data_IF_874014539656
#
_entry.id   IF_874014539656
#
_cell.length_a   1.000
_cell.length_b   1.000
_cell.length_c   1.000
_cell.angle_alpha   90.00
_cell.angle_beta   90.00
_cell.angle_gamma   90.00
#
_symmetry.space_group_name_H-M   'P 1'
#
loop_
_entity.id
_entity.type
_entity.pdbx_description
1 polymer ?
#
# COMPACT_ATOMS: atom_id res chain seq x y z
N UNK A 1 11.50 48.28 15.48
CA UNK A 1 10.78 47.71 14.83
C UNK A 1 11.53 46.18 15.30
N UNK A 2 11.54 45.23 15.73
CA UNK A 2 12.01 44.16 16.00
C UNK A 2 12.02 43.45 14.76
N UNK A 3 13.55 43.10 14.50
CA UNK A 3 13.80 42.05 13.10
C UNK A 3 12.81 41.07 12.83
N UNK A 4 12.23 40.81 12.65
CA UNK A 4 11.89 39.60 11.87
C UNK A 4 13.29 38.71 11.54
N UNK A 5 14.03 37.58 12.49
CA UNK A 5 14.75 36.69 12.13
C UNK A 5 14.45 35.63 11.30
N UNK A 6 15.07 35.26 10.20
CA UNK A 6 14.42 34.69 8.90
C UNK A 6 14.22 33.10 9.98
N UNK A 7 13.15 32.30 9.72
CA UNK A 7 13.32 31.31 10.49
C UNK A 7 14.01 30.47 9.67
N UNK A 8 14.51 29.75 11.01
CA UNK A 8 15.79 28.55 11.16
C UNK A 8 15.52 27.76 9.34
N UNK A 9 16.78 27.50 8.81
CA UNK A 9 16.88 26.89 7.72
C UNK A 9 16.34 25.73 8.13
N UNK A 10 15.08 24.86 7.39
CA UNK A 10 14.85 23.42 7.65
C UNK A 10 16.28 22.38 8.01
N UNK A 11 16.20 22.06 9.05
CA UNK A 11 17.47 20.80 8.97
C UNK A 11 17.22 19.95 7.85
N UNK A 12 18.75 19.58 7.34
CA UNK A 12 19.00 18.75 6.59
C UNK A 12 18.06 17.25 6.73
N UNK A 13 17.47 17.01 5.48
CA UNK A 13 16.87 16.04 4.82
C UNK A 13 17.53 14.79 4.75
N UNK A 14 16.96 13.19 5.61
CA UNK A 14 17.90 12.41 5.25
C UNK A 14 18.56 11.82 4.37
N UNK A 15 19.62 11.48 4.34
CA UNK A 15 20.40 10.90 2.64
C UNK A 15 20.65 9.48 3.02
N UNK A 16 20.52 8.98 3.99
CA UNK A 16 20.96 7.23 4.26
C UNK A 16 19.73 6.96 5.49
N UNK A 17 20.14 5.55 5.16
CA UNK A 17 19.15 5.03 6.41
C UNK A 17 19.51 5.57 7.98
N UNK A 18 21.26 5.51 8.03
CA UNK A 18 21.82 5.86 9.05
C UNK A 18 21.12 7.53 9.73
N UNK A 19 21.03 8.39 8.88
CA UNK A 19 20.17 9.11 9.21
C UNK A 19 18.69 9.58 9.94
N UNK A 20 18.18 7.91 10.01
CA UNK A 20 16.79 7.87 10.55
C UNK A 20 17.12 7.19 11.46
N UNK A 21 17.80 6.89 12.36
CA UNK A 21 18.25 5.47 13.09
C UNK A 21 18.74 6.57 14.88
N UNK A 22 18.89 8.01 14.55
CA UNK A 22 18.62 8.71 15.93
C UNK A 22 17.12 8.54 16.13
N UNK A 23 16.20 8.82 15.23
CA UNK A 23 14.47 9.08 15.34
C UNK A 23 14.13 7.71 16.25
N UNK A 24 14.62 6.79 16.51
CA UNK A 24 14.61 5.61 17.55
C UNK A 24 14.25 5.91 18.87
N UNK A 25 15.02 7.13 19.26
CA UNK A 25 14.63 7.93 20.83
C UNK A 25 14.37 9.10 20.87
N UNK A 26 13.68 9.17 19.64
CA UNK A 26 12.41 10.65 19.57
C UNK A 26 11.08 10.35 19.65
N UNK A 27 10.39 10.96 20.24
CA UNK A 27 9.10 11.10 20.21
C UNK A 27 8.18 11.06 18.94
N UNK A 28 7.35 10.20 18.26
CA UNK A 28 6.90 10.05 17.26
C UNK A 28 6.03 11.48 16.90
N UNK A 29 6.01 12.03 17.35
CA UNK A 29 5.41 13.68 17.52
C UNK A 29 5.78 14.97 17.72
N UNK A 30 6.45 15.79 16.81
CA UNK A 30 7.44 16.76 16.99
C UNK A 30 6.42 18.27 17.53
N UNK A 31 5.43 17.80 18.07
CA UNK A 31 4.50 19.19 18.71
C UNK A 31 4.21 20.24 17.39
N UNK A 32 4.20 20.21 16.42
CA UNK A 32 4.06 21.05 15.44
C UNK A 32 2.86 21.20 15.23
N UNK A 33 2.34 22.66 15.02
CA UNK A 33 1.12 23.01 14.71
C UNK A 33 0.59 22.85 13.25
N UNK A 34 -0.34 21.89 13.07
CA UNK A 34 -0.77 21.62 11.73
C UNK A 34 -1.42 22.55 10.95
N UNK A 35 -2.20 23.45 11.81
CA UNK A 35 -2.57 24.52 10.97
C UNK A 35 -2.19 25.86 10.20
N UNK A 36 -0.96 25.55 10.30
CA UNK A 36 -0.04 26.74 10.00
C UNK A 36 0.84 26.36 8.96
N UNK A 37 0.67 25.63 7.45
CA UNK A 37 1.39 25.35 6.59
C UNK A 37 2.80 25.81 6.58
N UNK A 38 3.88 24.84 6.20
CA UNK A 38 5.67 24.73 6.61
C UNK A 38 6.26 25.96 5.38
N UNK A 39 6.93 26.87 6.09
CA UNK A 39 7.34 28.05 5.11
C UNK A 39 8.38 27.39 3.46
N UNK A 40 8.66 26.17 3.61
CA UNK A 40 8.92 25.12 2.60
C UNK A 40 7.63 24.75 1.45
N UNK A 41 6.74 25.20 1.81
CA UNK A 41 5.23 24.56 1.06
C UNK A 41 5.30 25.22 -0.47
N UNK A 42 5.13 23.88 -1.52
CA UNK A 42 5.28 24.63 -2.80
C UNK A 42 4.25 23.80 -3.31
N UNK A 43 2.54 25.13 -3.26
CA UNK A 43 1.26 24.20 -3.98
C UNK A 43 1.22 23.92 -5.57
N UNK A 44 2.41 23.86 -6.20
CA UNK A 44 2.27 23.66 -7.68
C UNK A 44 2.86 22.46 -7.28
N UNK A 45 3.91 21.96 -6.41
CA UNK A 45 4.54 20.36 -6.22
C UNK A 45 3.77 19.39 -5.71
N UNK A 46 3.30 20.37 -4.49
CA UNK A 46 1.67 19.69 -3.89
C UNK A 46 0.49 19.11 -5.09
N UNK A 47 0.50 20.03 -5.63
CA UNK A 47 -0.89 20.05 -6.84
C UNK A 47 -0.27 18.97 -7.99
N UNK A 48 1.07 19.01 -8.43
CA UNK A 48 1.35 17.42 -9.23
C UNK A 48 1.68 16.14 -8.46
N UNK A 49 1.72 16.37 -7.21
CA UNK A 49 1.32 14.55 -6.74
C UNK A 49 -0.01 14.65 -6.47
N UNK A 50 -1.24 15.12 -6.08
CA UNK A 50 -2.32 14.68 -5.78
C UNK A 50 -2.51 14.32 -7.91
N UNK A 51 -2.28 15.08 -8.96
CA UNK A 51 -2.54 14.93 -10.15
C UNK A 51 -1.61 13.85 -10.28
N UNK A 52 -0.66 13.22 -10.22
CA UNK A 52 0.15 12.14 -10.42
C UNK A 52 -0.96 11.20 -9.56
N UNK A 53 -1.21 11.22 -8.58
CA UNK A 53 -1.87 10.13 -7.57
C UNK A 53 -3.27 10.01 -8.53
N UNK A 54 -4.21 10.88 -8.72
CA UNK A 54 -5.46 10.36 -9.22
C UNK A 54 -5.48 9.97 -11.15
N UNK A 55 -3.89 10.16 -11.73
CA UNK A 55 -3.68 9.10 -12.42
C UNK A 55 -3.34 7.75 -13.00
N UNK A 56 -3.20 7.73 -11.60
CA UNK A 56 -2.20 6.02 -11.31
C UNK A 56 -3.09 5.11 -10.26
N UNK A 57 -3.82 5.74 -9.63
CA UNK A 57 -4.26 5.59 -8.14
C UNK A 57 -4.48 4.19 -8.26
N UNK A 58 -5.08 3.62 -8.83
CA UNK A 58 -5.19 2.11 -9.29
C UNK A 58 -3.79 1.27 -8.90
N UNK A 59 -2.61 1.30 -9.52
CA UNK A 59 -1.90 1.01 -9.91
C UNK A 59 -0.69 1.41 -8.58
N UNK A 60 -0.89 2.50 -7.74
CA UNK A 60 -0.07 3.29 -6.59
C UNK A 60 -1.12 2.18 -5.44
N UNK A 61 -2.28 2.17 -5.41
CA UNK A 61 -3.06 1.28 -4.38
C UNK A 61 -2.43 -0.07 -4.17
N UNK A 62 -1.89 -0.99 -5.42
CA UNK A 62 -1.31 -2.19 -5.55
C UNK A 62 -0.06 -2.24 -5.06
N UNK A 63 0.91 -1.17 -5.48
CA UNK A 63 2.03 -0.72 -4.55
C UNK A 63 2.01 -0.96 -3.12
N UNK A 64 0.56 -0.61 -2.56
CA UNK A 64 0.48 -0.05 -1.01
C UNK A 64 0.11 -1.84 -0.45
N UNK A 65 -0.48 -2.52 -1.09
CA UNK A 65 -0.62 -3.83 -0.98
C UNK A 65 0.72 -4.75 -0.90
N UNK A 66 1.16 -4.57 -1.85
CA UNK A 66 2.65 -5.33 -1.88
C UNK A 66 3.57 -5.14 -0.60
N UNK A 67 3.55 -3.61 -0.51
CA UNK A 67 4.33 -3.04 0.67
C UNK A 67 4.06 -3.46 1.67
N UNK A 68 2.65 -3.53 2.22
CA UNK A 68 1.92 -4.28 3.39
C UNK A 68 2.45 -5.15 3.59
N UNK A 69 2.24 -5.99 2.74
CA UNK A 69 2.43 -7.80 2.91
C UNK A 69 4.05 -7.68 3.16
N UNK A 70 4.89 -7.45 2.18
CA UNK A 70 6.22 -7.13 2.94
C UNK A 70 6.24 -6.81 4.09
N UNK A 71 5.78 -5.56 4.43
CA UNK A 71 6.02 -4.78 5.62
C UNK A 71 5.83 -5.38 7.03
N UNK A 72 5.13 -6.42 6.94
CA UNK A 72 4.83 -7.49 8.03
C UNK A 72 5.92 -8.25 8.44
N UNK A 73 7.18 -8.15 7.90
CA UNK A 73 8.62 -8.25 8.09
C UNK A 73 8.56 -7.81 9.21
N UNK A 74 8.68 -6.49 9.44
CA UNK A 74 8.95 -5.18 10.96
C UNK A 74 8.32 -5.58 11.88
N UNK A 75 9.24 -6.26 12.70
CA UNK A 75 8.79 -6.59 14.31
C UNK A 75 8.00 -5.27 14.73
N UNK A 76 8.74 -4.66 14.64
CA UNK A 76 7.77 -2.71 15.13
C UNK A 76 6.05 -2.46 14.71
N UNK A 77 6.44 -2.85 13.42
CA UNK A 77 5.16 -2.77 12.79
C UNK A 77 4.21 -3.72 13.66
N UNK A 78 4.42 -5.30 13.19
CA UNK A 78 3.34 -6.09 13.73
C UNK A 78 3.03 -6.06 15.21
N UNK A 79 4.10 -5.62 16.27
CA UNK A 79 4.03 -5.89 17.71
C UNK A 79 2.52 -4.52 17.99
N UNK A 80 3.03 -3.28 17.35
CA UNK A 80 1.62 -2.32 17.30
C UNK A 80 0.47 -2.70 16.81
N UNK A 81 0.31 -3.54 15.90
CA UNK A 81 -0.89 -4.27 15.16
C UNK A 81 -1.35 -5.57 16.17
N UNK A 82 -0.50 -6.09 16.24
CA UNK A 82 -1.28 -7.08 17.76
C UNK A 82 -1.76 -6.42 18.51
N UNK A 83 -1.10 -5.44 19.36
CA UNK A 83 -1.61 -4.89 20.33
C UNK A 83 -3.01 -4.08 20.39
N UNK A 84 -3.04 -3.42 19.08
CA UNK A 84 -4.32 -2.38 18.58
C UNK A 84 -5.38 -3.70 18.53
N UNK A 85 -5.45 -4.76 18.54
CA UNK A 85 -6.72 -6.04 18.63
C UNK A 85 -7.55 -6.09 17.49
N UNK A 86 -7.11 -5.31 16.36
CA UNK A 86 -8.01 -4.88 15.15
C UNK A 86 -7.63 -5.94 13.90
N UNK A 87 -6.53 -6.92 14.06
CA UNK A 87 -5.95 -7.94 12.87
C UNK A 87 -5.78 -8.84 12.91
N UNK A 88 -5.92 -9.80 13.99
CA UNK A 88 -6.53 -11.36 14.49
C UNK A 88 -6.81 -12.00 13.50
N UNK A 89 -8.13 -11.53 12.91
CA UNK A 89 -9.16 -12.21 11.88
C UNK A 89 -9.37 -11.61 10.17
N UNK A 90 -9.51 -12.72 9.54
CA UNK A 90 -9.74 -12.03 7.97
C UNK A 90 -11.00 -10.95 8.17
N UNK A 91 -12.14 -10.92 8.76
CA UNK A 91 -12.92 -9.92 8.41
C UNK A 91 -12.32 -8.43 9.29
N UNK A 92 -11.73 -8.82 10.77
CA UNK A 92 -11.09 -7.46 11.57
C UNK A 92 -9.82 -6.83 10.36
N UNK A 93 -9.09 -8.00 9.95
CA UNK A 93 -8.34 -6.89 9.43
C UNK A 93 -8.44 -6.31 8.01
N UNK A 94 -9.50 -6.82 6.78
CA UNK A 94 -10.21 -6.11 6.10
C UNK A 94 -10.82 -5.29 6.72
N UNK A 95 -11.66 -4.93 7.54
CA UNK A 95 -12.18 -3.53 8.22
C UNK A 95 -10.82 -2.58 8.44
N UNK A 96 -9.89 -2.64 9.32
CA UNK A 96 -8.97 -2.27 9.43
C UNK A 96 -8.41 -1.26 8.19
N UNK A 97 -7.72 -2.71 7.23
CA UNK A 97 -7.49 -1.89 6.03
C UNK A 97 -7.84 -1.34 5.01
N UNK A 98 -9.00 -1.74 4.68
CA UNK A 98 -10.10 -0.62 4.46
C UNK A 98 -10.64 0.49 4.90
N UNK A 99 -10.41 0.73 6.30
CA UNK A 99 -10.25 2.11 7.03
C UNK A 99 -9.20 3.16 6.51
N UNK A 100 -7.98 2.41 6.82
CA UNK A 100 -6.38 3.06 6.02
C UNK A 100 -6.66 3.34 4.73
N UNK A 101 -7.06 2.85 4.10
CA UNK A 101 -7.39 3.17 2.65
C UNK A 101 -8.35 4.30 2.64
N UNK A 102 -9.55 4.41 3.19
CA UNK A 102 -9.64 5.55 3.59
C UNK A 102 -9.24 6.78 3.79
N UNK A 103 -8.99 6.75 4.46
CA UNK A 103 -7.78 8.09 5.22
C UNK A 103 -6.60 8.27 4.63
N UNK A 104 -5.95 7.43 3.86
CA UNK A 104 -4.86 7.20 2.67
C UNK A 104 -5.09 8.22 1.30
N UNK A 105 -6.53 8.11 0.61
CA UNK A 105 -7.55 8.62 -0.30
C UNK A 105 -7.95 9.59 -0.10
N UNK A 106 -8.10 10.36 1.41
CA UNK A 106 -8.63 11.47 1.38
C UNK A 106 -7.39 12.20 1.66
N UNK A 107 -6.64 12.03 2.48
CA UNK A 107 -4.91 12.58 1.80
C UNK A 107 -4.61 12.84 0.89
N UNK A 108 -4.67 11.67 -0.42
CA UNK A 108 -4.12 12.00 -1.63
C UNK A 108 -4.67 12.63 -2.39
N UNK A 109 -6.30 12.95 -2.34
CA UNK A 109 -7.08 13.58 -3.06
C UNK A 109 -7.55 15.01 -2.78
N UNK A 110 -6.91 15.16 -1.61
CA UNK A 110 -7.72 16.55 -0.64
C UNK A 110 -6.08 17.63 -0.42
N UNK A 111 -6.47 18.57 0.21
CA UNK A 111 -5.65 19.29 0.73
C UNK A 111 -5.21 19.40 1.91
N UNK A 112 -4.15 18.55 2.42
CA UNK A 112 -4.08 18.55 3.90
C UNK A 112 -3.31 19.19 4.74
N UNK A 113 -3.34 20.66 4.19
CA UNK A 113 -3.27 22.19 4.97
C UNK A 113 -4.29 22.71 5.03
N UNK A 114 -5.04 22.22 4.30
CA UNK A 114 -6.94 22.96 4.05
C UNK A 114 -7.91 22.98 5.48
N UNK A 115 -7.41 23.37 6.63
CA UNK A 115 -8.37 23.11 7.86
C UNK A 115 -9.50 22.65 7.73
N UNK A 116 -10.66 23.19 6.88
CA UNK A 116 -11.93 22.92 6.40
C UNK A 116 -11.87 21.78 5.81
N UNK A 117 -10.98 21.29 5.00
CA UNK A 117 -10.48 19.88 3.94
C UNK A 117 -11.31 18.78 4.76
N UNK A 118 -11.71 17.86 4.27
CA UNK A 118 -11.68 16.66 4.72
C UNK A 118 -10.28 15.73 5.21
N UNK A 119 -9.24 15.85 4.75
CA UNK A 119 -7.91 15.84 3.88
C UNK A 119 -7.36 15.90 5.25
N UNK A 120 -7.57 17.07 5.86
CA UNK A 120 -6.58 17.72 6.61
C UNK A 120 -6.99 17.08 8.16
N UNK A 121 -8.64 17.21 8.40
CA UNK A 121 -9.42 16.59 9.45
C UNK A 121 -8.97 15.01 9.53
N UNK A 122 -9.19 13.95 8.72
CA UNK A 122 -8.43 13.10 8.61
C UNK A 122 -7.05 12.53 8.92
N UNK A 123 -6.13 13.68 8.73
CA UNK A 123 -4.75 13.66 9.00
C UNK A 123 -4.48 13.50 10.14
N UNK A 124 -5.20 14.67 10.94
CA UNK A 124 -4.97 14.58 12.46
C UNK A 124 -5.51 14.23 12.87
N UNK A 125 -6.94 13.34 12.92
CA UNK A 125 -7.60 12.10 13.68
C UNK A 125 -6.45 10.92 13.32
N UNK A 126 -5.67 11.04 12.58
CA UNK A 126 -5.01 9.61 12.50
C UNK A 126 -3.43 10.25 13.13
N UNK A 127 -3.24 11.45 13.16
CA UNK A 127 -1.93 11.56 14.07
C UNK A 127 -2.81 11.76 15.83
N UNK A 128 -4.02 11.69 16.07
CA UNK A 128 -4.47 11.55 17.72
C UNK A 128 -4.23 10.27 17.69
N UNK A 129 -4.98 9.14 17.21
CA UNK A 129 -4.38 7.99 17.18
C UNK A 129 -3.21 7.24 17.58
N UNK A 130 -2.30 7.72 16.51
CA UNK A 130 -1.09 7.14 17.33
C UNK A 130 -0.81 8.37 18.21
N UNK A 131 -1.21 8.94 18.54
CA UNK A 131 -0.88 10.09 19.48
C UNK A 131 -1.42 8.60 21.35
N UNK A 132 -2.57 8.46 21.12
CA UNK A 132 -3.26 7.90 21.41
C UNK A 132 -2.65 6.42 22.15
N UNK A 133 -2.08 5.87 21.36
CA UNK A 133 -0.90 4.68 21.11
C UNK A 133 -0.15 4.67 21.66
N UNK A 134 0.42 5.83 21.60
CA UNK A 134 2.06 5.78 22.36
C UNK A 134 1.81 5.80 23.86
N UNK A 135 0.57 6.59 24.27
CA UNK A 135 0.20 6.78 25.64
C UNK A 135 -0.24 5.80 26.20
N UNK A 136 -0.86 5.05 25.28
CA UNK A 136 -1.29 3.27 25.93
C UNK A 136 0.11 2.50 25.91
N UNK A 137 1.17 2.69 24.90
CA UNK A 137 2.42 1.84 25.25
C UNK A 137 3.04 2.25 26.20
N UNK A 138 3.67 3.43 26.96
CA UNK A 138 3.96 4.02 27.97
C UNK A 138 3.37 3.36 29.10
N UNK A 139 2.23 3.90 29.40
CA UNK A 139 1.42 3.36 30.22
C UNK A 139 1.38 2.08 31.05
N UNK A 140 1.72 0.81 29.78
CA UNK A 140 2.04 -0.72 29.73
C UNK A 140 4.13 -0.58 29.91
N UNK A 141 4.60 0.68 30.24
CA UNK A 141 6.29 0.50 30.30
C UNK A 141 6.51 -0.39 29.41
N UNK A 142 5.78 -0.12 28.02
CA UNK A 142 6.66 -0.72 26.38
C UNK A 142 7.14 0.72 25.95
N UNK A 143 8.40 0.11 24.96
CA UNK A 143 8.99 1.24 24.69
C UNK A 143 8.72 1.78 23.82
N UNK A 144 9.07 3.19 22.92
CA UNK A 144 8.66 4.12 22.35
C UNK A 144 8.20 3.19 20.61
N UNK A 145 7.30 2.63 20.53
CA UNK A 145 7.29 1.91 19.13
C UNK A 145 6.84 2.61 18.11
N UNK A 146 5.94 3.83 18.22
CA UNK A 146 5.74 5.27 17.08
C UNK A 146 6.52 6.03 17.28
N UNK A 147 7.79 5.85 17.28
CA UNK A 147 8.93 7.07 17.30
C UNK A 147 9.14 7.91 15.72
N UNK A 148 10.34 8.86 15.94
CA UNK A 148 10.44 9.60 14.58
C UNK A 148 11.80 8.50 13.86
N UNK A 149 12.07 7.17 14.00
CA UNK A 149 12.55 6.14 12.97
C UNK A 149 11.33 5.44 12.07
N UNK A 150 10.41 5.18 13.44
CA UNK A 150 9.30 4.13 12.55
C UNK A 150 8.19 4.92 11.69
N UNK A 151 7.99 6.18 11.93
CA UNK A 151 6.90 7.18 10.93
C UNK A 151 7.74 7.06 9.59
N UNK A 152 9.00 7.33 9.22
CA UNK A 152 9.50 7.74 8.29
C UNK A 152 9.88 6.28 7.49
N UNK A 153 10.00 4.90 8.28
CA UNK A 153 10.07 3.54 7.50
C UNK A 153 8.55 3.19 6.78
N UNK A 154 8.00 3.67 8.13
CA UNK A 154 6.14 3.40 7.35
C UNK A 154 5.81 4.19 5.91
N UNK A 155 6.18 5.76 5.92
CA UNK A 155 6.12 6.53 4.75
C UNK A 155 7.19 5.94 3.50
N UNK A 156 8.05 5.02 3.80
CA UNK A 156 8.72 4.65 2.53
C UNK A 156 8.19 3.71 2.06
N UNK A 157 7.10 2.80 2.68
CA UNK A 157 6.03 1.41 2.50
C UNK A 157 5.10 2.58 1.08
N UNK A 158 4.97 3.69 1.59
CA UNK A 158 3.97 3.57 0.18
C UNK A 158 4.43 4.88 -0.87
N UNK A 159 5.96 4.87 -0.85
CA UNK A 159 6.54 5.80 -1.69
C UNK A 159 7.66 4.70 -2.51
N UNK A 160 8.09 3.76 -1.87
CA UNK A 160 10.04 3.06 -1.95
C UNK A 160 8.96 2.43 -3.36
N UNK A 161 8.06 1.54 -2.92
CA UNK A 161 8.24 0.36 -4.72
C UNK A 161 7.56 1.81 -5.43
N UNK A 162 6.62 2.61 -5.36
CA UNK A 162 6.28 3.56 -6.69
C UNK A 162 7.69 3.99 -7.32
N UNK A 163 8.54 4.27 -6.55
CA UNK A 163 9.84 5.48 -6.37
C UNK A 163 10.81 4.61 -7.74
N UNK A 164 10.74 3.09 -7.39
CA UNK A 164 11.77 1.96 -7.80
C UNK A 164 11.46 0.79 -8.58
N UNK A 165 9.93 0.54 -8.73
CA UNK A 165 9.69 -0.38 -9.81
C UNK A 165 8.06 -0.49 -9.92
N UNK A 166 7.76 0.88 -10.34
CA UNK A 166 6.33 1.34 -10.40
C UNK A 166 6.06 0.60 -12.22
N UNK A 167 6.94 0.91 -12.86
CA UNK A 167 6.96 0.46 -14.33
C UNK A 167 6.53 -1.13 -14.20
N UNK A 168 7.23 -2.03 -13.50
CA UNK A 168 7.43 -3.61 -13.56
C UNK A 168 5.43 -3.49 -12.55
N UNK A 169 4.90 -2.97 -12.33
CA UNK A 169 4.05 -2.66 -11.73
C UNK A 169 2.72 -2.53 -12.52
N UNK A 170 2.52 -1.89 -13.52
CA UNK A 170 2.46 -1.41 -14.64
C UNK A 170 1.83 -0.28 -14.93
N UNK A 171 2.45 0.63 -14.57
CA UNK A 171 2.49 2.24 -14.06
C UNK A 171 3.99 2.62 -14.05
N UNK A 172 3.78 4.02 -15.06
CA UNK A 172 4.94 4.52 -15.29
C UNK A 172 5.03 6.19 -14.59
N UNK A 173 5.48 6.65 -13.50
CA UNK A 173 5.57 7.95 -13.65
C UNK A 173 6.77 8.75 -13.93
N UNK A 174 6.03 9.50 -15.26
CA UNK A 174 7.99 10.57 -14.98
C UNK A 174 8.01 11.51 -13.86
N UNK A 175 9.64 11.78 -14.21
CA UNK A 175 10.36 11.98 -13.38
C UNK A 175 9.64 13.55 -12.40
N UNK A 176 9.05 14.35 -13.31
CA UNK A 176 8.00 15.19 -12.40
C UNK A 176 6.72 14.75 -11.72
N UNK A 177 6.22 14.26 -11.94
CA UNK A 177 5.27 13.32 -11.79
C UNK A 177 5.89 12.43 -10.08
N UNK A 178 7.17 12.28 -10.22
CA UNK A 178 7.33 11.41 -9.30
C UNK A 178 7.67 12.12 -8.10
N UNK A 179 8.80 13.19 -8.36
CA UNK A 179 8.89 14.17 -7.57
C UNK A 179 7.53 15.10 -6.82
N UNK A 180 6.51 15.23 -7.81
CA UNK A 180 5.79 15.85 -7.41
C UNK A 180 4.45 14.62 -5.97
N UNK A 181 4.63 13.43 -6.38
CA UNK A 181 3.93 12.18 -5.28
C UNK A 181 5.13 11.93 -3.99
N UNK A 182 6.33 12.32 -4.35
CA UNK A 182 7.41 12.50 -3.22
C UNK A 182 7.08 13.35 -2.54
N UNK A 183 7.15 14.58 -3.00
CA UNK A 183 6.89 15.43 -2.23
C UNK A 183 5.33 16.21 -1.53
N UNK A 184 4.09 14.87 -1.91
CA UNK A 184 2.92 15.17 -1.65
C UNK A 184 3.25 14.44 -0.32
N UNK A 185 4.20 13.43 -0.22
CA UNK A 185 4.39 12.31 0.76
C UNK A 185 5.19 12.98 1.95
N UNK A 186 6.41 14.05 1.74
CA UNK A 186 6.85 15.31 2.67
C UNK A 186 5.50 15.68 3.12
N UNK A 187 4.78 16.24 2.60
CA UNK A 187 3.57 17.00 2.78
C UNK A 187 2.73 16.23 4.16
N UNK A 188 2.46 14.93 3.82
CA UNK A 188 1.32 14.60 4.95
C UNK A 188 2.47 13.67 6.09
N UNK A 189 3.78 13.51 5.93
CA UNK A 189 4.75 13.04 6.87
C UNK A 189 5.10 14.29 7.81
N UNK A 190 4.88 15.16 7.51
CA UNK A 190 4.90 16.97 8.31
C UNK A 190 3.61 16.63 8.77
N UNK A 191 2.51 16.78 8.06
CA UNK A 191 0.87 16.53 9.26
C UNK A 191 1.34 15.48 10.10
N UNK A 192 1.36 14.36 9.87
CA UNK A 192 1.46 13.25 10.85
C UNK A 192 2.79 13.18 12.14
N UNK A 193 3.56 14.85 12.37
CA UNK A 193 4.68 15.28 13.20
C UNK A 193 5.93 14.55 12.84
N UNK A 194 6.20 14.07 11.47
CA UNK A 194 7.13 13.49 11.67
C UNK A 194 8.04 14.71 10.88
N UNK A 195 9.52 14.56 11.99
CA UNK A 195 10.60 16.17 12.00
C UNK A 195 11.08 15.77 10.33
N UNK A 196 11.30 17.57 10.10
CA UNK A 196 11.95 17.60 8.78
C UNK A 196 13.35 16.88 8.62
N UNK A 197 13.89 16.88 9.56
CA UNK A 197 15.05 15.88 9.33
C UNK A 197 15.23 14.18 9.73
N UNK A 198 13.77 14.25 9.85
CA UNK A 198 13.73 12.84 9.59
C UNK A 198 12.49 11.94 8.58
N UNK A 199 11.88 13.39 8.45
CA UNK A 199 11.13 13.04 6.78
C UNK A 199 11.91 12.26 5.76
N UNK A 200 11.42 10.85 5.16
CA UNK A 200 12.14 10.83 3.96
C UNK A 200 12.01 11.39 2.92
N UNK A 201 10.77 11.47 3.23
CA UNK A 201 10.57 12.39 1.61
C UNK A 201 11.30 13.99 1.56
N UNK A 202 11.35 14.29 2.54
CA UNK A 202 11.91 15.50 2.47
C UNK A 202 13.27 16.25 1.96
N UNK A 203 13.67 14.84 1.07
CA UNK A 203 15.23 14.50 -0.26
C UNK A 203 14.78 14.77 -1.65
N UNK A 204 13.23 14.68 -1.21
CA UNK A 204 13.18 14.59 -3.24
C UNK A 204 12.94 12.95 -3.25
N UNK A 205 12.71 12.58 -4.56
CA UNK A 205 12.92 10.96 -5.17
C UNK A 205 13.83 10.73 -5.40
N UNK A 206 15.06 11.14 -5.73
CA UNK A 206 16.35 10.32 -5.57
C UNK A 206 16.69 10.37 -4.41
N UNK A 207 16.79 10.66 -3.29
CA UNK A 207 17.11 10.29 -2.08
C UNK A 207 16.08 9.22 -1.67
N UNK A 208 14.99 9.32 -1.88
CA UNK A 208 13.49 8.08 -1.66
C UNK A 208 14.33 7.36 -2.30
N UNK A 209 14.74 7.06 -3.27
CA UNK A 209 14.97 6.00 -4.00
C UNK A 209 16.34 4.93 -3.44
N UNK A 210 17.42 5.91 -3.24
CA UNK A 210 19.01 5.18 -2.87
C UNK A 210 18.43 4.64 -1.48
N UNK A 211 17.78 5.61 -0.67
CA UNK A 211 17.48 4.69 1.14
C UNK A 211 16.86 3.91 1.09
N UNK A 212 15.74 3.63 0.11
CA UNK A 212 14.63 2.38 -0.55
C UNK A 212 15.36 1.38 -0.85
N UNK A 213 16.43 1.77 -1.55
CA UNK A 213 17.95 0.66 -2.28
C UNK A 213 18.53 0.06 -1.33
N UNK A 214 18.82 0.70 -0.62
CA UNK A 214 19.81 0.85 1.12
C UNK A 214 18.59 -0.40 2.22
N UNK A 215 17.41 0.28 2.40
CA UNK A 215 16.84 -0.81 2.99
C UNK A 215 16.42 -2.21 2.16
N UNK A 216 16.22 -2.30 1.06
CA UNK A 216 15.83 -2.93 0.28
C UNK A 216 16.62 -4.18 0.93
N UNK A 217 18.10 -4.13 0.49
CA UNK A 217 19.46 -4.90 0.67
C UNK A 217 19.93 -5.18 1.89
N UNK A 218 19.37 -4.34 2.92
CA UNK A 218 19.97 -4.61 4.80
C UNK A 218 18.89 -4.88 5.30
N UNK A 219 17.68 -4.76 5.13
CA UNK A 219 16.85 -5.05 6.24
C UNK A 219 15.39 -5.81 5.39
N UNK A 220 14.91 -5.56 4.33
CA UNK A 220 13.74 -6.14 3.55
C UNK A 220 13.44 -7.25 3.63
N UNK A 221 14.26 -7.11 2.47
CA UNK A 221 14.81 -8.37 1.58
C UNK A 221 15.06 -9.31 2.49
N UNK A 222 16.52 -9.36 3.35
CA UNK A 222 17.02 -10.01 4.35
C UNK A 222 15.71 -10.84 5.62
N UNK A 223 15.13 -10.14 5.66
CA UNK A 223 13.78 -10.07 6.68
C UNK A 223 12.43 -10.82 5.74
N UNK A 224 12.60 -10.66 4.77
CA UNK A 224 11.36 -11.56 3.86
C UNK A 224 12.21 -13.22 3.55
N UNK A 225 13.22 -13.14 3.45
CA UNK A 225 13.74 -14.14 3.00
C UNK A 225 13.85 -15.24 4.47
N UNK A 226 13.18 -14.82 6.01
CA UNK A 226 13.17 -15.48 7.52
C UNK A 226 12.56 -15.22 8.03
N UNK A 227 10.73 -15.18 7.51
CA UNK A 227 9.62 -14.24 8.42
C UNK A 227 9.93 -14.96 9.78
N UNK A 228 9.05 -14.45 10.69
CA UNK A 228 8.91 -14.94 12.24
C UNK A 228 7.76 -15.22 12.08
N UNK A 229 6.94 -16.11 12.93
CA UNK A 229 5.80 -16.61 12.84
C UNK A 229 4.48 -15.56 13.20
N UNK A 230 4.59 -14.43 13.73
CA UNK A 230 3.83 -13.46 13.46
C UNK A 230 3.70 -12.61 12.84
N UNK A 231 4.59 -12.96 11.65
CA UNK A 231 4.79 -12.40 9.81
C UNK A 231 3.17 -13.19 9.39
N UNK A 232 3.03 -14.87 9.48
CA UNK A 232 2.27 -15.12 8.43
C UNK A 232 0.75 -15.00 9.76
N UNK A 233 0.70 -14.77 10.80
CA UNK A 233 -0.61 -14.85 11.21
C UNK A 233 -1.01 -13.48 11.17
N UNK A 234 -0.39 -12.23 10.62
CA UNK A 234 -0.66 -11.05 9.79
C UNK A 234 -1.10 -10.87 8.53
N UNK A 235 -0.33 -12.22 7.99
CA UNK A 235 -0.46 -11.89 6.50
C UNK A 235 -1.41 -12.51 5.80
N UNK A 236 -1.59 -13.57 6.57
CA UNK A 236 -3.04 -14.71 6.51
C UNK A 236 -4.29 -14.15 7.05
N UNK A 237 -4.09 -13.25 8.01
CA UNK A 237 -5.23 -12.30 7.91
C UNK A 237 -5.80 -11.55 7.46
N UNK A 238 -4.52 -10.58 6.56
CA UNK A 238 -5.00 -9.53 5.85
C UNK A 238 -5.05 -10.16 4.03
N UNK A 239 -4.39 -11.51 3.91
CA UNK A 239 -4.93 -11.85 2.89
C UNK A 239 -5.87 -12.77 2.41
N UNK A 240 -6.64 -13.52 3.38
CA UNK A 240 -7.65 -14.15 4.18
C UNK A 240 -9.02 -12.61 3.81
N UNK A 241 -8.59 -11.83 4.60
CA UNK A 241 -9.28 -10.68 4.61
C UNK A 241 -9.75 -9.80 3.01
N UNK A 242 -8.73 -9.91 2.18
CA UNK A 242 -8.72 -9.44 0.89
C UNK A 242 -9.53 -10.15 0.14
N UNK A 243 -9.35 -11.84 0.36
CA UNK A 243 -9.82 -12.58 -0.48
C UNK A 243 -11.60 -12.62 -0.40
N UNK A 244 -11.95 -11.92 0.94
CA UNK A 244 -13.31 -11.58 1.06
C UNK A 244 -14.06 -10.67 0.09
N UNK A 245 -13.41 -9.37 -0.54
CA UNK A 245 -13.43 -8.99 -1.61
C UNK A 245 -14.11 -9.79 -2.78
N UNK A 246 -13.61 -11.07 -2.92
CA UNK A 246 -13.91 -11.93 -3.77
C UNK A 246 -14.41 -12.55 -3.65
N UNK A 247 -15.31 -12.38 -2.90
CA UNK A 247 -16.58 -13.95 -2.36
C UNK A 247 -15.85 -14.98 -1.44
N UNK A 248 -14.65 -14.75 -0.75
CA UNK A 248 -13.98 -15.49 0.09
C UNK A 248 -13.20 -16.47 -0.83
N UNK A 249 -13.18 -16.09 -2.52
CA UNK A 249 -12.47 -17.10 -3.49
C UNK A 249 -11.09 -17.06 -3.29
N UNK A 250 -10.17 -17.95 -2.85
CA UNK A 250 -8.56 -17.58 -2.92
C UNK A 250 -7.97 -17.09 -3.90
N UNK A 251 -8.21 -15.97 -4.61
CA UNK A 251 -7.55 -15.42 -5.78
C UNK A 251 -6.29 -14.83 -5.55
N UNK A 252 -5.80 -14.29 -3.93
CA UNK A 252 -4.71 -13.77 -3.60
C UNK A 252 -4.28 -15.19 -2.51
N UNK A 253 -3.03 -14.95 -2.20
CA UNK A 253 -2.05 -15.85 -1.39
C UNK A 253 -0.48 -14.78 -1.03
N UNK A 254 -0.39 -15.17 0.06
CA UNK A 254 1.01 -14.29 0.55
C UNK A 254 1.69 -14.91 0.08
N UNK A 255 2.21 -16.00 -0.45
CA UNK A 255 3.09 -16.70 -1.73
C UNK A 255 3.29 -15.49 -2.56
N UNK A 256 2.27 -15.59 -3.48
CA UNK A 256 2.42 -15.12 -5.08
C UNK A 256 2.02 -13.53 -4.64
N UNK A 257 1.78 -12.87 -3.75
CA UNK A 257 1.96 -11.47 -3.36
C UNK A 257 3.45 -11.08 -3.06
N UNK A 258 4.69 -12.10 -2.26
CA UNK A 258 5.76 -11.88 -2.03
C UNK A 258 6.78 -12.48 -3.28
N UNK A 259 6.11 -13.14 -4.03
CA UNK A 259 6.38 -13.52 -5.38
C UNK A 259 6.40 -12.06 -6.40
N UNK A 260 5.47 -11.45 -6.34
CA UNK A 260 5.13 -10.19 -7.18
C UNK A 260 6.62 -9.16 -6.70
N UNK A 261 6.90 -9.03 -5.23
CA UNK A 261 7.81 -8.41 -4.61
C UNK A 261 9.50 -8.60 -4.75
N UNK A 262 9.35 -10.43 -5.01
CA UNK A 262 10.55 -10.29 -5.66
C UNK A 262 11.08 -10.19 -6.91
N UNK A 263 9.86 -10.60 -7.50
CA UNK A 263 10.15 -9.98 -9.35
C UNK A 263 10.39 -8.61 -9.84
N UNK A 264 9.45 -7.85 -9.02
CA UNK A 264 9.84 -6.39 -9.07
C UNK A 264 10.89 -6.24 -8.50
N UNK A 265 11.84 -6.94 -7.71
CA UNK A 265 12.70 -6.22 -7.40
C UNK A 265 14.03 -6.82 -7.97
N UNK A 266 14.10 -7.62 -9.49
CA UNK A 266 14.83 -8.55 -9.47
C UNK A 266 15.55 -9.06 -8.61
N UNK A 267 15.04 -10.28 -8.13
CA UNK A 267 15.08 -10.94 -6.83
C UNK A 267 14.75 -12.65 -6.94
N UNK A 268 14.18 -12.89 -8.43
CA UNK A 268 13.24 -14.01 -7.98
C UNK A 268 14.07 -14.94 -7.95
N UNK A 269 15.43 -15.43 -8.01
CA UNK A 269 16.51 -16.59 -7.80
C UNK A 269 16.44 -16.38 -6.48
N UNK A 270 16.67 -15.32 -5.85
CA UNK A 270 16.54 -15.14 -4.34
C UNK A 270 15.64 -15.69 -3.35
N UNK A 271 14.32 -15.78 -4.27
CA UNK A 271 13.32 -16.22 -3.46
C UNK A 271 13.17 -17.37 -2.56
N UNK A 272 13.23 -17.36 -1.14
CA UNK A 272 13.54 -18.29 -0.20
C UNK A 272 12.01 -19.63 -0.26
N UNK A 273 11.56 -19.92 -1.13
CA UNK A 273 10.41 -20.65 -1.42
C UNK A 273 10.39 -20.54 -2.35
N UNK A 274 9.80 -22.13 -3.07
CA UNK A 274 9.10 -22.41 -4.18
C UNK A 274 7.39 -22.19 -4.12
N UNK A 275 7.11 -21.58 -5.34
CA UNK A 275 5.63 -21.48 -5.49
C UNK A 275 4.44 -22.99 -5.71
N UNK A 276 3.66 -23.16 -5.20
CA UNK A 276 2.81 -24.08 -5.77
C UNK A 276 2.20 -23.90 -7.05
N UNK A 277 1.70 -24.60 -7.89
CA UNK A 277 0.97 -24.74 -9.05
C UNK A 277 0.14 -23.63 -9.20
N UNK A 278 -0.59 -23.55 -7.79
CA UNK A 278 -2.23 -22.54 -8.15
C UNK A 278 -1.25 -20.75 -7.23
N UNK A 279 -0.25 -21.26 -6.71
CA UNK A 279 -0.06 -19.98 -5.94
C UNK A 279 1.10 -19.53 -7.61
N UNK A 280 1.90 -20.08 -8.51
CA UNK A 280 2.43 -19.76 -9.81
C UNK A 280 0.97 -19.13 -10.29
N UNK A 281 0.09 -19.45 -10.57
CA UNK A 281 -1.09 -18.80 -11.89
C UNK A 281 -1.52 -17.47 -10.59
N UNK A 282 -1.96 -17.49 -9.38
CA UNK A 282 -2.02 -16.19 -8.64
C UNK A 282 -1.07 -14.87 -9.14
N UNK A 283 0.07 -15.90 -9.62
CA UNK A 283 1.19 -14.68 -9.57
C UNK A 283 1.26 -14.33 -11.27
N UNK A 284 1.07 -15.26 -11.82
CA UNK A 284 0.64 -14.47 -13.34
C UNK A 284 -0.49 -14.07 -13.51
N UNK A 285 -1.63 -13.88 -12.98
CA UNK A 285 -2.61 -13.29 -12.84
C UNK A 285 -2.14 -11.94 -12.32
N UNK A 286 -1.67 -11.58 -11.56
CA UNK A 286 -0.80 -10.15 -11.25
C UNK A 286 -0.25 -9.46 -12.48
N UNK A 287 0.96 -10.41 -13.20
CA UNK A 287 1.86 -9.82 -13.97
C UNK A 287 0.65 -9.91 -15.23
N UNK A 288 -0.38 -10.51 -15.78
CA UNK A 288 -1.15 -10.26 -16.73
C UNK A 288 -1.67 -8.92 -16.52
N UNK A 289 -2.45 -8.17 -15.20
CA UNK A 289 -2.48 -7.19 -14.23
C UNK A 289 -2.26 -6.07 -15.18
N UNK A 290 -0.49 -6.11 -14.66
CA UNK A 290 0.39 -5.47 -14.85
C UNK A 290 0.55 -4.81 -16.15
N UNK A 291 0.48 -5.91 -17.34
CA UNK A 291 0.70 -5.88 -18.85
C UNK A 291 -0.74 -5.02 -19.28
N UNK A 292 -1.85 -5.22 -18.49
CA UNK A 292 -2.86 -4.93 -18.75
C UNK A 292 -2.68 -3.12 -18.60
N UNK A 293 -2.72 -2.80 -17.60
CA UNK A 293 -2.79 -1.45 -16.69
C UNK A 293 -1.52 -0.84 -17.83
N UNK A 294 -0.35 -1.59 -18.46
CA UNK A 294 0.97 -0.83 -18.79
C UNK A 294 0.66 -0.56 -20.56
N UNK A 295 -0.15 -1.32 -20.89
CA UNK A 295 -0.56 -1.19 -22.80
C UNK A 295 -2.00 -1.13 -22.96
N UNK A 296 -3.03 -0.65 -21.80
CA UNK A 296 -4.39 -0.54 -22.14
C UNK A 296 -4.50 0.79 -21.76
N UNK A 297 -4.43 1.83 -21.85
CA UNK A 297 -4.24 3.17 -21.30
C UNK A 297 -5.75 3.16 -20.93
N UNK A 298 -7.24 2.93 -21.48
CA UNK A 298 -8.40 3.09 -21.20
C UNK A 298 -8.82 2.16 -19.42
N UNK A 299 -7.81 1.03 -19.94
CA UNK A 299 -8.40 -0.09 -18.48
C UNK A 299 -7.44 0.10 -17.10
N UNK A 300 -6.52 1.15 -17.55
CA UNK A 300 -5.80 1.67 -16.52
C UNK A 300 -6.57 3.14 -16.18
N UNK A 301 -7.09 4.14 -16.89
CA UNK A 301 -7.67 5.14 -16.79
C UNK A 301 -9.33 4.82 -16.09
N UNK A 302 -9.73 3.92 -16.50
CA UNK A 302 -10.99 3.54 -16.10
C UNK A 302 -10.52 2.66 -14.65
N UNK A 303 -9.80 1.94 -14.35
CA UNK A 303 -9.06 1.46 -13.10
C UNK A 303 -9.37 2.42 -11.61
N UNK A 304 -8.45 3.33 -12.17
CA UNK A 304 -8.05 4.53 -10.92
C UNK A 304 -9.35 5.39 -11.31
N UNK A 305 -10.08 5.73 -12.24
CA UNK A 305 -11.05 6.38 -11.92
C UNK A 305 -12.25 5.73 -11.48
N UNK A 306 -12.75 4.68 -10.88
CA UNK A 306 -13.28 3.98 -9.98
C UNK A 306 -13.17 4.26 -9.01
N UNK A 307 -12.18 3.64 -8.80
CA UNK A 307 -10.87 3.59 -7.24
C UNK A 307 -11.17 4.17 -6.47
N UNK A 308 -10.71 6.10 -7.56
CA UNK A 308 -11.16 6.91 -7.06
C UNK A 308 -12.37 7.63 -6.95
N UNK A 309 -13.52 7.62 -7.66
CA UNK A 309 -15.05 7.24 -7.08
C UNK A 309 -15.52 6.99 -5.98
N UNK A 310 -15.33 5.99 -5.98
CA UNK A 310 -15.64 4.63 -4.85
C UNK A 310 -15.33 5.09 -3.13
N UNK A 311 -13.83 5.53 -3.73
CA UNK A 311 -13.41 6.52 -1.87
C UNK A 311 -14.04 7.61 -2.29
N UNK A 312 -14.07 8.46 -3.21
CA UNK A 312 -14.49 9.82 -2.89
C UNK A 312 -15.67 9.54 -2.14
N UNK A 313 -16.70 8.70 -2.81
CA UNK A 313 -17.93 8.46 -2.12
C UNK A 313 -18.05 7.93 -1.01
N UNK A 314 -17.33 7.03 -0.06
CA UNK A 314 -16.62 6.96 1.04
C UNK A 314 -16.87 8.42 1.91
N UNK A 315 -15.94 9.37 1.76
CA UNK A 315 -15.59 10.73 1.76
C UNK A 315 -16.60 11.39 3.04
N UNK A 316 -17.77 10.67 3.32
CA UNK A 316 -18.14 11.17 4.30
C UNK A 316 -17.14 10.75 5.70
N UNK A 317 -17.00 12.01 6.17
CA UNK A 317 -16.08 12.38 7.65
C UNK A 317 -16.77 11.41 8.30
N UNK A 318 -16.27 10.92 9.07
CA UNK A 318 -16.81 11.00 10.56
C UNK A 318 -17.33 11.47 11.31
N UNK A 319 -18.35 12.19 11.18
CA UNK A 319 -19.06 13.10 12.17
C UNK A 319 -19.86 12.40 13.52
N UNK A 320 -18.15 12.25 14.68
CA UNK A 320 -19.04 11.74 15.42
C UNK A 320 -17.10 11.69 16.36
N UNK A 321 -17.43 11.55 17.79
CA UNK A 321 -16.34 10.69 18.46
C UNK A 321 -16.16 9.65 17.85
N UNK A 322 -14.95 9.13 17.77
CA UNK A 322 -14.85 7.95 17.38
C UNK A 322 -15.55 6.57 17.70
N UNK A 323 -16.77 6.22 16.42
CA UNK A 323 -17.52 5.36 17.06
C UNK A 323 -16.88 4.31 17.49
N UNK A 324 -15.66 3.84 17.49
CA UNK A 324 -14.91 2.50 17.78
C UNK A 324 -13.40 3.18 18.33
N UNK A 325 -13.24 2.65 20.05
CA UNK A 325 -12.14 2.45 20.35
C UNK A 325 -11.13 2.65 19.29
N UNK A 326 -9.82 3.70 19.17
CA UNK A 326 -8.81 3.41 18.55
C UNK A 326 -8.00 1.89 18.63
N UNK A 327 -8.14 1.24 19.38
CA UNK A 327 -7.97 0.05 20.39
C UNK A 327 -9.62 -0.81 19.98
N UNK A 328 -10.09 -1.28 18.58
CA UNK A 328 -11.05 -1.91 18.31
C UNK A 328 -10.63 -3.78 18.42
N UNK A 329 -10.76 -3.74 20.12
CA UNK A 329 -10.28 -5.40 20.29
C UNK A 329 -9.61 -5.29 21.70
N UNK A 330 -9.39 -4.19 22.29
CA UNK A 330 -8.40 -3.98 23.86
C UNK A 330 -9.55 -4.40 25.02
N UNK A 331 -9.37 -5.32 25.72
CA UNK A 331 -10.38 -5.39 27.62
C UNK A 331 -10.74 -4.33 27.52
N UNK A 332 -12.00 -4.87 28.36
CA UNK A 332 -12.52 -3.22 28.73
C UNK A 332 -11.86 -2.31 30.03
N UNK A 333 -10.85 -2.88 30.74
CA UNK A 333 -10.11 -1.53 31.42
C UNK A 333 -9.35 -0.50 30.38
N UNK A 334 -9.48 -0.50 29.34
CA UNK A 334 -8.45 0.04 28.37
C UNK A 334 -9.14 1.65 28.09
N UNK A 335 -10.15 1.53 28.09
CA UNK A 335 -11.08 3.07 27.95
C UNK A 335 -12.34 2.88 28.58
N UNK A 336 -12.70 3.45 29.91
CA UNK A 336 -13.92 3.05 30.69
C UNK A 336 -15.05 4.15 30.04
N UNK A 337 -14.45 5.36 29.31
CA UNK A 337 -15.62 6.28 28.72
C UNK A 337 -16.05 6.30 27.91
N UNK A 338 -15.94 5.75 26.95
CA UNK A 338 -16.02 5.66 25.81
C UNK A 338 -16.77 3.78 24.96
N UNK A 339 -17.26 3.07 26.12
CA UNK A 339 -18.36 1.95 25.40
C UNK A 339 -19.65 2.51 25.92
N UNK A 340 -20.37 2.54 25.04
CA UNK A 340 -22.29 2.31 25.10
C UNK A 340 -22.14 1.12 25.06
N UNK A 341 -22.82 0.40 26.08
CA UNK A 341 -23.23 -0.77 26.49
C UNK A 341 -24.08 -1.24 25.23
N UNK A 342 -23.05 -2.37 24.15
CA UNK A 342 -24.15 -2.68 22.90
C UNK A 342 -23.42 -3.26 21.90
N UNK A 343 -23.08 -4.22 22.21
CA UNK A 343 -22.55 -4.88 20.61
C UNK A 343 -21.54 -5.94 20.98
N UNK A 344 -21.99 -7.12 21.02
CA UNK A 344 -21.68 -8.48 20.62
C UNK A 344 -20.64 -8.69 20.29
N UNK A 345 -19.20 -9.46 20.05
CA UNK A 345 -18.40 -9.72 19.42
C UNK A 345 -19.02 -10.60 18.46
N UNK A 346 -19.60 -10.93 16.98
CA UNK A 346 -19.75 -11.86 16.48
C UNK A 346 -20.80 -11.84 15.25
N UNK A 347 -21.38 -10.70 15.22
CA UNK A 347 -22.37 -10.33 14.24
C UNK A 347 -21.64 -9.79 12.83
N UNK A 348 -21.37 -10.78 11.72
CA UNK A 348 -20.74 -10.17 10.45
C UNK A 348 -21.80 -8.93 9.66
N UNK A 349 -21.80 -7.98 10.72
CA UNK A 349 -22.73 -6.72 9.69
C UNK A 349 -22.69 -6.81 8.15
N UNK A 350 -23.63 -6.83 7.93
CA UNK A 350 -23.44 -7.26 5.75
C UNK A 350 -23.03 -5.68 5.38
N UNK A 351 -21.71 -6.64 4.86
CA UNK A 351 -20.93 -5.35 3.49
C UNK A 351 -21.71 -4.27 3.03
N UNK A 352 -21.49 -3.15 3.93
CA UNK A 352 -22.42 -1.72 3.22
C UNK A 352 -21.95 -2.02 2.03
N UNK A 353 -23.09 -0.89 1.12
CA UNK A 353 -23.09 -0.42 -0.21
C UNK A 353 -21.82 -0.27 -1.20
N UNK A 354 -20.92 0.33 -0.29
CA UNK A 354 -19.96 1.01 -0.39
C UNK A 354 -18.91 0.14 -0.67
N UNK A 355 -18.82 -1.02 0.15
CA UNK A 355 -18.09 -2.44 0.24
C UNK A 355 -18.25 -3.16 -1.06
N UNK A 356 -19.67 -2.81 -1.52
CA UNK A 356 -19.79 -3.79 -2.71
C UNK A 356 -19.57 -3.29 -4.30
N UNK A 357 -19.91 -2.38 -3.85
CA UNK A 357 -18.95 -1.00 -5.46
C UNK A 357 -17.14 -1.74 -5.38
N UNK A 358 -16.64 -1.86 -4.65
CA UNK A 358 -15.38 -1.49 -4.48
C UNK A 358 -15.55 -3.78 -4.79
N UNK A 359 -15.75 -4.29 -4.10
CA UNK A 359 -15.93 -5.82 -4.69
C UNK A 359 -16.71 -5.89 -6.10
N UNK A 360 -17.46 -5.55 -6.28
CA UNK A 360 -18.06 -5.52 -7.85
C UNK A 360 -16.49 -5.26 -9.12
N UNK A 361 -16.02 -3.87 -8.39
CA UNK A 361 -14.68 -3.66 -9.40
C UNK A 361 -13.39 -4.35 -9.55
N UNK A 362 -13.41 -5.11 -7.94
CA UNK A 362 -11.94 -5.64 -7.93
C UNK A 362 -12.04 -6.76 -8.55
N UNK A 363 -13.61 -7.69 -8.33
CA UNK A 363 -13.96 -9.39 -8.92
C UNK A 363 -13.87 -8.58 -10.75
N UNK A 364 -14.49 -7.91 -11.22
CA UNK A 364 -14.75 -7.38 -12.44
C UNK A 364 -13.50 -7.37 -13.09
N UNK A 365 -12.21 -6.79 -12.46
CA UNK A 365 -10.71 -6.30 -12.60
C UNK A 365 -10.06 -8.06 -12.46
N UNK A 366 -9.97 -9.04 -11.97
CA UNK A 366 -9.80 -10.22 -11.62
C UNK A 366 -10.10 -10.67 -12.53
N UNK A 367 -11.66 -11.09 -12.39
CA UNK A 367 -11.82 -12.08 -13.24
C UNK A 367 -11.59 -12.02 -14.70
N UNK A 368 -11.97 -10.24 -15.39
CA UNK A 368 -11.42 -9.99 -16.67
C UNK A 368 -10.21 -10.64 -16.84
N UNK A 369 -9.06 -10.19 -16.35
CA UNK A 369 -8.12 -10.75 -16.00
C UNK A 369 -7.62 -12.08 -16.51
N UNK A 370 -7.92 -13.05 -15.61
CA UNK A 370 -8.27 -14.22 -15.80
C UNK A 370 -8.76 -14.62 -17.07
N UNK A 371 -10.25 -14.13 -17.37
CA UNK A 371 -10.92 -14.70 -18.87
C UNK A 371 -9.79 -14.06 -20.09
N UNK A 372 -9.41 -12.89 -19.98
CA UNK A 372 -8.07 -12.62 -21.02
C UNK A 372 -7.20 -13.36 -21.15
N UNK A 373 -6.05 -13.80 -20.02
CA UNK A 373 -5.24 -14.68 -19.65
C UNK A 373 -5.91 -16.27 -20.25
N UNK A 374 -7.21 -16.58 -19.97
CA UNK A 374 -7.10 -17.66 -20.61
C UNK A 374 -7.62 -17.68 -22.12
N UNK A 375 -8.34 -16.66 -22.50
CA UNK A 375 -8.45 -16.52 -23.73
C UNK A 375 -7.48 -16.37 -24.92
N UNK A 376 -6.21 -15.84 -23.99
CA UNK A 376 -5.34 -15.44 -24.54
C UNK A 376 -4.01 -17.10 -25.16
N UNK A 377 -4.74 -17.62 -23.95
CA UNK A 377 -3.83 -18.94 -23.68
C UNK A 377 -4.36 -19.83 -24.88
N UNK A 378 -5.77 -19.74 -24.51
CA UNK A 378 -6.02 -20.78 -26.12
C UNK A 378 -5.86 -21.02 -26.80
N UNK A 379 -6.22 -19.27 -27.23
CA UNK A 379 -5.62 -18.62 -28.86
C UNK A 379 -4.23 -19.20 -29.06
N UNK A 380 -2.94 -19.08 -28.12
CA UNK A 380 -1.59 -19.38 -28.38
C UNK A 380 -2.04 -20.93 -28.69
N UNK A 381 -2.28 -21.85 -28.11
CA UNK A 381 -2.62 -23.11 -28.02
C UNK A 381 -2.90 -23.66 -29.22
N UNK A 382 -4.09 -22.51 -29.76
CA UNK A 382 -5.06 -23.04 -30.91
C UNK A 382 -4.26 -22.69 -32.01
N UNK A 383 -2.63 -21.86 -32.09
CA UNK A 383 -2.24 -20.95 -32.80
C UNK A 383 -0.83 -22.23 -32.91
N UNK A 384 -0.62 -23.21 -32.16
CA UNK A 384 0.41 -24.13 -31.78
C UNK A 384 -0.20 -25.26 -32.35
N UNK A 385 -1.72 -25.77 -32.14
CA UNK A 385 -2.22 -26.66 -32.67
C UNK A 385 -2.44 -26.79 -34.34
N UNK A 386 -2.60 -25.39 -35.36
CA UNK A 386 -2.44 -25.31 -36.28
C UNK A 386 -1.37 -25.48 -36.82
N UNK A 387 -0.02 -25.12 -36.52
CA UNK A 387 1.21 -25.01 -37.12
C UNK A 387 1.90 -26.21 -36.94
N UNK A 388 1.36 -27.04 -35.58
CA UNK A 388 1.68 -28.66 -35.69
C UNK A 388 1.12 -29.35 -37.00
N UNK A 389 -0.18 -29.09 -37.11
CA UNK A 389 -1.01 -29.49 -38.10
C UNK A 389 -0.33 -28.99 -39.60
N UNK A 390 -0.14 -28.32 -39.87
CA UNK A 390 0.01 -27.20 -41.03
C UNK A 390 1.87 -28.07 -41.15
N UNK A 391 2.50 -28.14 -40.35
CA UNK A 391 3.87 -28.74 -40.57
C UNK A 391 3.68 -30.20 -40.83
N UNK A 392 3.00 -31.26 -39.83
CA UNK A 392 2.69 -32.37 -40.27
C UNK A 392 1.82 -32.80 -41.77
N UNK A 393 0.86 -31.86 -42.30
CA UNK A 393 0.43 -31.68 -43.87
C UNK A 393 1.44 -31.46 -44.45
N UNK A 394 2.75 -30.56 -44.22
CA UNK A 394 3.70 -30.37 -45.36
C UNK A 394 4.46 -31.61 -45.19
N UNK A 395 4.80 -32.23 -44.48
CA UNK A 395 5.82 -33.31 -44.30
C UNK A 395 5.01 -34.48 -44.99
N UNK A 396 3.65 -34.69 -45.06
CA UNK A 396 2.77 -35.92 -45.43
C UNK A 396 2.76 -35.78 -47.15
N UNK A 397 2.76 -33.94 -47.65
CA UNK A 397 2.53 -33.70 -48.84
C UNK A 397 3.94 -34.15 -49.42
N UNK A 398 4.98 -33.79 -48.84
CA UNK A 398 6.11 -34.12 -49.50
C UNK A 398 6.80 -35.30 -49.76
N UNK A 399 6.13 -36.27 -48.86
CA UNK A 399 6.16 -38.02 -48.69
C UNK A 399 4.77 -38.59 -50.00
N UNK A 400 4.10 -37.88 -50.49
CA UNK A 400 3.37 -38.31 -51.16
C UNK A 400 3.62 -37.76 -52.70
N UNK A 401 4.88 -36.94 -53.08
CA UNK A 401 5.25 -36.41 -54.12
C UNK A 401 6.41 -37.15 -54.26
N UNK A 402 7.31 -37.85 -52.82
CA UNK A 402 8.33 -38.43 -53.37
C UNK A 402 7.90 -39.92 -53.68
N UNK A 403 6.86 -40.55 -53.31
CA UNK A 403 6.58 -42.04 -53.78
C UNK A 403 5.54 -41.34 -54.96
N UNK A 404 5.79 -40.73 -55.81
CA UNK A 404 4.89 -40.27 -57.15
C UNK A 404 6.18 -40.09 -58.39
N UNK A 405 7.52 -39.73 -57.51
CA UNK A 405 8.49 -40.22 -58.62
C UNK A 405 9.47 -40.73 -58.56
#
# INVERSE_FOLDING_TARGET
MPSATKPPAPAPAPASLADLLPGKHVEGDCGVDASVPPAWLDRAKYARGLAAYREYSFGIGLTFHFSLVLGFTNRALVHILEDSGGSGTPPQALNRYLDTGKHITCWLTGDVFGTSDAAYKSVEQVRDIHKAVRKAQEAHGKTLIINQYQLPITQMAFVGMVALVSDKLGFALSESQLEGYVYLWRCIGRQLAVEDRFNLCGGGAERVRAITREANKSVVFPQAAKPCKAFYDMADAYIGGMNLLFCGLPLLSVRSTIAVSYYAADKWDEMPFELSALDYVRYLNYRFLFVAMRWLPFFQRLASALLVAICLAQRECPSGPPSSCPLGGAPAGICPELHPAGGCPGDPRPLGAKTRALRAMLLTLVLGSVLLVWLSTALLLLIAVLAAMWTGLALSGLSAAALLA
#
